data_IF_435081321050
#
_entry.id   IF_435081321050
#
_cell.length_a   1.000
_cell.length_b   1.000
_cell.length_c   1.000
_cell.angle_alpha   90.00
_cell.angle_beta   90.00
_cell.angle_gamma   90.00
#
_symmetry.space_group_name_H-M   'P 1'
#
loop_
_entity.id
_entity.type
_entity.pdbx_description
1 polymer ?
#
# COMPACT_ATOMS: atom_id res chain seq x y z
N UNK A 1 -10.77 83.86 -10.53
CA UNK A 1 -11.26 83.43 -9.39
C UNK A 1 -10.85 82.37 -8.61
N UNK A 2 -9.76 82.03 -8.29
CA UNK A 2 -8.82 80.74 -7.68
C UNK A 2 -9.34 80.54 -5.91
N UNK A 3 -9.50 79.48 -5.19
CA UNK A 3 -9.14 79.17 -4.23
C UNK A 3 -9.24 77.66 -4.20
N UNK A 4 -8.57 77.15 -3.42
CA UNK A 4 -8.48 76.55 -2.38
C UNK A 4 -8.73 75.41 -1.87
N UNK A 5 -7.95 74.22 -1.56
CA UNK A 5 -7.18 74.43 -0.14
C UNK A 5 -6.63 72.89 -0.08
N UNK A 6 -5.33 72.71 0.04
CA UNK A 6 -4.93 71.35 0.98
C UNK A 6 -4.62 70.15 0.61
N UNK A 7 -3.81 68.76 1.25
CA UNK A 7 -2.60 69.50 2.24
C UNK A 7 -1.66 67.91 1.63
N UNK A 8 -0.21 67.82 1.58
CA UNK A 8 0.95 66.70 1.66
C UNK A 8 0.64 65.81 2.47
N UNK A 9 0.91 64.33 2.17
CA UNK A 9 1.21 63.67 3.24
C UNK A 9 2.70 62.91 2.42
N UNK A 10 4.11 63.28 2.40
CA UNK A 10 5.05 62.26 2.02
C UNK A 10 4.80 61.09 2.36
N UNK A 11 5.18 59.92 1.50
CA UNK A 11 5.42 58.60 1.35
C UNK A 11 6.91 58.44 1.87
N UNK A 12 7.04 58.12 3.60
CA UNK A 12 8.22 57.84 4.07
C UNK A 12 8.41 56.16 3.71
N UNK A 13 9.08 55.70 3.31
CA UNK A 13 10.07 54.68 3.13
C UNK A 13 10.77 54.08 4.22
N UNK A 14 9.59 53.64 4.95
CA UNK A 14 9.87 52.86 6.22
C UNK A 14 10.98 51.48 5.49
N UNK A 15 12.50 51.86 5.39
CA UNK A 15 13.46 50.32 5.85
C UNK A 15 12.96 50.20 6.97
N UNK A 16 12.27 48.82 6.95
CA UNK A 16 12.56 47.55 7.71
C UNK A 16 13.65 47.34 7.87
N UNK A 17 14.89 47.70 8.38
CA UNK A 17 16.16 47.37 8.12
C UNK A 17 15.68 46.29 9.83
N UNK A 18 15.85 45.02 9.21
CA UNK A 18 15.73 43.64 9.84
C UNK A 18 17.03 44.26 10.96
N UNK A 19 17.43 43.93 11.91
CA UNK A 19 18.30 43.88 12.59
C UNK A 19 19.59 43.09 12.54
N UNK A 20 19.95 43.25 11.53
CA UNK A 20 21.53 42.48 11.38
C UNK A 20 21.92 42.65 12.41
N UNK A 21 22.30 42.76 13.82
CA UNK A 21 23.41 42.83 14.54
C UNK A 21 24.60 41.82 14.46
N UNK A 22 25.13 42.52 13.43
CA UNK A 22 26.72 42.27 12.83
C UNK A 22 27.31 41.39 13.63
N UNK A 23 27.74 41.98 14.39
CA UNK A 23 28.17 41.68 15.36
C UNK A 23 28.50 40.93 16.69
N UNK A 24 27.34 39.41 16.57
CA UNK A 24 27.60 38.67 17.28
C UNK A 24 28.66 36.83 16.68
N UNK A 25 29.41 37.23 18.08
CA UNK A 25 30.35 36.28 17.70
C UNK A 25 29.71 34.68 17.80
N UNK A 26 28.88 34.45 18.37
CA UNK A 26 27.91 33.46 18.43
C UNK A 26 27.19 33.17 17.51
N UNK A 27 27.07 32.21 16.39
CA UNK A 27 25.97 31.70 15.20
C UNK A 27 24.31 31.79 16.11
N UNK A 28 23.17 32.23 14.96
CA UNK A 28 22.31 31.67 15.81
C UNK A 28 22.12 30.16 16.05
N UNK A 29 21.11 29.66 17.05
CA UNK A 29 20.42 28.52 16.60
C UNK A 29 19.67 28.13 15.25
N UNK A 30 20.10 26.94 14.66
CA UNK A 30 19.73 26.92 13.95
C UNK A 30 18.18 26.82 13.38
N UNK A 31 17.15 27.43 12.57
CA UNK A 31 16.14 26.93 11.98
C UNK A 31 15.31 25.53 12.34
N UNK A 32 14.23 25.48 12.54
CA UNK A 32 13.55 23.59 12.27
C UNK A 32 14.18 23.11 11.23
N UNK A 33 14.53 22.16 11.70
CA UNK A 33 15.44 21.11 11.16
C UNK A 33 13.70 20.12 10.06
N UNK A 34 14.15 20.41 8.45
CA UNK A 34 13.44 20.19 7.74
C UNK A 34 13.43 18.75 7.14
N UNK A 35 12.42 18.04 6.50
CA UNK A 35 12.90 17.04 5.57
C UNK A 35 12.10 16.43 4.66
N UNK A 36 12.33 15.60 3.51
CA UNK A 36 11.79 15.10 2.43
C UNK A 36 11.06 13.50 3.11
N UNK A 37 10.98 13.26 3.41
CA UNK A 37 10.47 11.96 4.33
C UNK A 37 8.98 12.43 4.53
N UNK A 38 8.02 11.11 3.98
CA UNK A 38 6.50 11.09 3.93
C UNK A 38 6.05 11.79 4.93
N UNK A 39 4.79 12.34 5.16
CA UNK A 39 4.32 12.84 6.72
C UNK A 39 3.91 11.61 7.59
N UNK A 40 4.05 10.30 7.36
CA UNK A 40 4.18 9.28 8.17
C UNK A 40 5.30 9.60 9.01
N UNK A 41 6.28 9.61 8.40
CA UNK A 41 7.85 9.58 8.74
C UNK A 41 8.69 7.92 9.29
N UNK A 42 8.10 7.23 8.06
CA UNK A 42 8.20 5.84 7.91
C UNK A 42 8.79 5.67 6.48
N UNK A 43 10.12 4.82 6.64
CA UNK A 43 10.88 4.91 5.54
C UNK A 43 11.60 3.54 5.55
N UNK A 44 11.97 3.05 4.65
CA UNK A 44 12.76 1.53 4.41
C UNK A 44 13.59 1.71 4.85
N UNK A 45 14.26 0.61 5.67
CA UNK A 45 15.93 0.68 6.23
C UNK A 45 16.49 1.00 5.33
N UNK A 46 18.06 1.22 4.90
CA UNK A 46 18.44 1.32 4.01
C UNK A 46 18.86 2.31 2.57
N UNK A 47 17.24 3.12 3.20
CA UNK A 47 17.11 3.81 1.71
C UNK A 47 17.52 5.18 2.29
N UNK A 48 18.06 6.21 1.63
CA UNK A 48 18.96 7.86 2.26
C UNK A 48 17.65 8.68 1.70
N UNK A 49 17.74 9.56 2.72
CA UNK A 49 16.58 10.75 3.00
C UNK A 49 17.17 11.84 3.34
N UNK A 50 16.94 12.91 3.06
CA UNK A 50 17.67 14.17 3.79
C UNK A 50 16.64 15.06 5.16
N UNK A 51 17.81 15.60 5.46
CA UNK A 51 17.82 16.83 6.29
C UNK A 51 18.52 17.90 6.15
N UNK A 52 17.78 18.71 6.51
CA UNK A 52 18.14 20.47 5.91
C UNK A 52 17.41 21.86 6.89
N UNK A 53 18.22 22.50 7.05
CA UNK A 53 18.03 23.79 7.70
C UNK A 53 17.85 24.68 6.28
N UNK A 54 16.23 25.41 6.22
CA UNK A 54 15.86 25.78 5.20
C UNK A 54 16.72 27.39 5.46
N UNK A 55 16.91 28.43 6.38
CA UNK A 55 17.58 29.62 6.19
C UNK A 55 18.77 28.92 6.99
N UNK A 56 19.61 28.72 6.11
CA UNK A 56 20.70 28.89 6.14
C UNK A 56 21.82 29.89 6.68
N UNK A 57 22.55 30.50 7.93
CA UNK A 57 23.43 32.07 7.92
C UNK A 57 24.31 31.19 7.03
N UNK A 58 24.97 32.98 6.25
CA UNK A 58 25.91 32.86 5.35
C UNK A 58 27.23 32.31 6.83
N UNK A 59 28.22 32.18 6.05
CA UNK A 59 29.27 31.86 6.62
C UNK A 59 29.10 30.97 8.51
N UNK A 60 28.61 30.25 7.96
CA UNK A 60 28.11 29.29 9.16
C UNK A 60 28.37 27.92 8.58
N UNK A 61 29.47 27.17 9.73
CA UNK A 61 29.08 25.49 9.21
C UNK A 61 28.05 24.92 10.15
N UNK A 62 27.63 23.65 9.61
CA UNK A 62 26.23 22.90 10.57
C UNK A 62 26.78 21.75 10.53
N UNK A 63 26.74 21.44 11.96
CA UNK A 63 27.53 19.85 12.46
C UNK A 63 25.91 19.34 12.66
N UNK A 64 26.19 18.23 12.39
CA UNK A 64 25.33 17.28 12.94
C UNK A 64 25.53 16.13 13.43
N UNK A 65 23.98 15.79 14.55
CA UNK A 65 24.58 14.90 15.15
C UNK A 65 23.49 13.63 15.16
N UNK A 66 23.99 12.77 15.02
CA UNK A 66 22.85 11.06 14.89
C UNK A 66 22.72 10.19 15.69
N UNK A 67 21.73 9.86 15.99
CA UNK A 67 21.68 7.96 17.02
C UNK A 67 22.42 6.85 16.07
N UNK A 68 22.66 5.97 16.50
CA UNK A 68 23.24 4.91 16.13
C UNK A 68 22.76 4.33 15.01
N UNK A 69 21.44 4.01 14.65
CA UNK A 69 20.43 4.32 13.75
C UNK A 69 20.64 4.65 12.18
N UNK A 70 21.57 5.72 12.32
CA UNK A 70 21.25 6.86 10.98
C UNK A 70 22.86 7.02 10.70
N UNK A 71 23.40 6.87 9.68
CA UNK A 71 24.43 6.92 9.38
C UNK A 71 24.67 8.52 7.93
N UNK A 72 25.48 9.26 8.09
CA UNK A 72 25.24 10.54 7.10
C UNK A 72 25.85 10.13 6.05
N UNK A 73 25.79 10.25 5.26
CA UNK A 73 26.30 9.80 3.70
C UNK A 73 26.87 10.86 3.36
N UNK A 74 26.25 12.05 3.12
CA UNK A 74 26.98 12.89 2.38
C UNK A 74 26.85 14.55 3.11
N UNK A 75 27.17 15.17 3.13
CA UNK A 75 26.82 16.79 3.67
C UNK A 75 27.12 17.34 5.01
N UNK A 76 27.71 16.59 6.01
CA UNK A 76 28.48 17.12 6.78
C UNK A 76 29.47 18.24 6.75
N UNK A 77 29.05 19.47 8.20
CA UNK A 77 29.51 20.79 8.18
C UNK A 77 28.21 21.49 6.88
N UNK A 78 27.84 20.84 6.21
CA UNK A 78 26.73 21.70 5.42
C UNK A 78 25.25 21.90 6.17
N UNK A 79 24.53 23.24 5.15
CA UNK A 79 23.11 23.02 6.07
C UNK A 79 22.06 21.77 5.33
N UNK A 80 22.44 20.99 4.74
CA UNK A 80 21.88 19.70 4.16
C UNK A 80 22.47 18.58 4.41
N UNK A 81 22.14 17.55 4.86
CA UNK A 81 23.00 15.57 4.36
C UNK A 81 21.85 15.23 4.21
N UNK A 82 22.80 14.36 3.64
CA UNK A 82 21.86 13.08 2.99
C UNK A 82 22.54 11.65 3.86
N UNK A 83 20.64 11.09 4.67
CA UNK A 83 21.26 10.48 5.74
C UNK A 83 20.56 9.17 5.27
N UNK A 84 21.15 7.88 5.75
CA UNK A 84 20.80 6.61 5.71
C UNK A 84 20.14 5.82 6.79
N UNK A 85 19.37 5.11 7.21
CA UNK A 85 18.75 4.59 7.79
C UNK A 85 19.05 3.22 8.32
N UNK A 86 19.36 2.37 9.38
CA UNK A 86 19.68 1.63 9.31
C UNK A 86 18.77 0.24 8.86
N UNK A 87 19.21 -0.29 8.32
CA UNK A 87 18.97 -1.65 7.87
C UNK A 87 17.87 -2.76 8.36
N UNK A 88 18.63 -2.52 9.69
CA UNK A 88 17.80 -3.52 10.88
C UNK A 88 16.46 -3.35 11.53
N UNK A 89 15.94 -1.92 10.55
CA UNK A 89 14.66 -1.46 10.81
C UNK A 89 14.93 -0.62 12.31
N UNK A 90 13.36 -0.50 13.19
CA UNK A 90 13.30 0.39 14.49
C UNK A 90 13.21 1.70 14.23
N UNK A 91 13.06 2.23 15.58
CA UNK A 91 12.25 3.77 16.00
C UNK A 91 13.54 4.69 16.35
N UNK A 92 13.88 5.60 15.74
CA UNK A 92 14.79 6.55 15.79
C UNK A 92 13.22 8.00 17.00
N UNK A 93 14.39 8.26 17.78
CA UNK A 93 13.48 8.68 18.75
C UNK A 93 13.26 10.35 18.85
N UNK A 94 12.10 10.90 19.09
CA UNK A 94 12.39 12.30 18.71
C UNK A 94 13.84 12.87 20.13
N UNK A 95 14.06 14.12 19.60
CA UNK A 95 15.13 14.80 19.88
C UNK A 95 16.23 13.79 19.94
N UNK A 96 16.60 12.99 19.27
CA UNK A 96 18.30 12.26 18.81
C UNK A 96 18.77 12.44 17.87
N UNK A 97 18.56 13.70 16.67
CA UNK A 97 18.91 14.09 15.81
C UNK A 97 19.01 15.88 16.28
N UNK A 98 20.07 16.29 15.79
CA UNK A 98 20.27 17.38 16.32
C UNK A 98 21.92 17.95 15.15
N UNK A 99 21.71 19.64 15.51
CA UNK A 99 22.04 20.17 14.25
C UNK A 99 22.59 21.63 15.32
N UNK A 100 23.94 21.98 14.83
CA UNK A 100 24.53 22.82 15.46
C UNK A 100 25.48 23.91 14.15
N UNK A 101 25.24 25.24 14.87
CA UNK A 101 26.01 26.32 13.68
C UNK A 101 27.25 26.21 14.31
N UNK A 102 28.52 26.67 13.68
CA UNK A 102 29.50 27.03 14.16
C UNK A 102 30.25 28.25 13.57
N UNK A 103 30.82 29.24 13.69
CA UNK A 103 31.50 30.28 12.94
C UNK A 103 32.41 30.42 14.17
N UNK A 104 33.51 30.72 13.21
CA UNK A 104 34.90 31.14 14.46
C UNK A 104 35.64 30.83 15.71
N UNK A 105 34.79 29.29 15.46
CA UNK A 105 35.02 28.50 16.73
C UNK A 105 33.61 28.99 17.86
N UNK A 106 33.44 29.60 17.69
CA UNK A 106 31.69 29.84 18.51
C UNK A 106 30.69 28.93 18.17
N UNK A 107 29.96 28.05 19.29
CA UNK A 107 29.23 27.26 18.27
C UNK A 107 27.45 27.78 18.97
N UNK A 108 26.40 27.41 18.52
CA UNK A 108 25.18 27.89 18.55
C UNK A 108 24.95 26.74 19.52
N UNK A 109 23.17 27.25 20.20
CA UNK A 109 22.35 26.58 20.70
C UNK A 109 22.12 24.96 19.89
N UNK A 110 22.31 23.95 20.12
CA UNK A 110 21.54 22.58 19.24
C UNK A 110 20.15 22.90 18.99
N UNK A 111 20.00 23.01 17.57
CA UNK A 111 18.51 22.17 16.95
C UNK A 111 18.27 20.69 17.30
N UNK A 112 17.23 20.53 17.80
CA UNK A 112 16.83 18.89 17.78
C UNK A 112 15.68 18.84 17.17
N UNK A 113 15.60 17.37 16.09
CA UNK A 113 14.30 17.00 15.39
C UNK A 113 13.31 16.19 16.75
N UNK A 114 12.09 17.28 16.54
CA UNK A 114 10.98 16.75 17.46
C UNK A 114 10.19 15.89 17.29
N UNK A 115 10.34 15.16 16.38
CA UNK A 115 9.27 13.85 16.20
C UNK A 115 10.24 12.44 15.85
N UNK A 116 9.61 11.12 15.88
CA UNK A 116 10.06 10.09 15.79
C UNK A 116 9.78 9.65 14.32
N UNK A 117 11.14 9.47 13.97
CA UNK A 117 11.17 8.14 12.42
C UNK A 117 11.26 7.20 12.31
N UNK A 118 10.11 6.30 11.65
CA UNK A 118 9.97 4.92 11.58
C UNK A 118 10.86 4.27 10.87
N UNK A 119 12.04 3.50 11.28
CA UNK A 119 12.71 2.72 10.44
C UNK A 119 11.86 1.39 10.07
N UNK A 120 11.42 1.64 8.76
CA UNK A 120 10.88 0.17 8.17
C UNK A 120 11.44 -0.93 8.37
N UNK A 121 12.05 -2.49 9.01
CA UNK A 121 12.32 -3.18 8.93
C UNK A 121 12.61 -3.59 7.21
N UNK A 122 13.36 -4.39 6.09
CA UNK A 122 12.99 -4.41 4.51
C UNK A 122 11.98 -5.48 5.05
N UNK A 123 11.30 -5.31 3.70
CA UNK A 123 10.07 -6.73 3.17
C UNK A 123 10.61 -8.03 3.41
N UNK A 124 10.08 -8.85 4.23
CA UNK A 124 10.70 -10.04 4.08
C UNK A 124 11.10 -10.54 2.63
N UNK A 125 11.81 -11.33 2.14
CA UNK A 125 12.47 -11.61 1.32
C UNK A 125 11.71 -13.08 1.25
N UNK A 126 11.40 -13.60 0.15
CA UNK A 126 11.13 -15.02 0.02
C UNK A 126 11.41 -15.65 -1.44
N UNK A 127 12.03 -16.74 -0.82
CA UNK A 127 12.74 -17.05 -1.90
C UNK A 127 11.60 -17.79 -2.81
N UNK A 128 12.22 -17.53 -4.59
CA UNK A 128 11.49 -17.91 -5.67
C UNK A 128 9.73 -16.93 -5.95
N UNK A 129 9.50 -16.02 -4.48
CA UNK A 129 8.34 -14.56 -5.40
C UNK A 129 9.00 -13.33 -4.89
N UNK A 130 8.46 -12.47 -5.74
CA UNK A 130 8.89 -11.27 -5.88
C UNK A 130 7.94 -10.40 -4.29
N UNK A 131 8.20 -9.72 -3.56
CA UNK A 131 7.68 -9.28 -2.59
C UNK A 131 7.93 -7.33 -2.29
N UNK A 132 6.47 -7.00 -1.69
CA UNK A 132 6.76 -5.35 -2.19
C UNK A 132 6.07 -4.75 -0.99
N UNK A 133 6.11 -4.03 -0.18
CA UNK A 133 5.74 -3.05 0.88
C UNK A 133 4.76 -2.43 0.52
N UNK A 134 3.67 -2.05 1.10
CA UNK A 134 2.22 -1.27 0.71
C UNK A 134 1.97 -0.93 2.33
N UNK A 135 2.33 0.27 3.08
CA UNK A 135 2.18 0.52 3.87
C UNK A 135 2.68 -0.13 5.22
N UNK A 136 2.19 -1.05 6.24
CA UNK A 136 2.79 -2.00 7.33
C UNK A 136 2.89 -3.37 6.90
N UNK A 137 1.98 -3.51 5.71
CA UNK A 137 2.52 -4.90 5.19
C UNK A 137 3.38 -5.10 4.17
N UNK A 138 3.55 -6.40 4.03
CA UNK A 138 4.33 -6.82 2.93
C UNK A 138 3.78 -8.26 1.86
N UNK A 139 3.22 -7.96 1.12
CA UNK A 139 2.92 -8.51 -0.01
C UNK A 139 3.78 -9.49 -0.92
N UNK A 140 3.08 -10.85 -1.06
CA UNK A 140 3.42 -11.29 -2.65
C UNK A 140 2.81 -10.20 -3.89
N UNK A 141 3.51 -10.25 -4.57
CA UNK A 141 3.05 -8.82 -6.28
C UNK A 141 3.05 -10.42 -6.91
N UNK A 142 3.15 -11.41 -6.83
CA UNK A 142 2.58 -12.43 -7.50
C UNK A 142 1.91 -13.43 -6.95
N UNK A 143 1.53 -14.41 -7.52
CA UNK A 143 0.53 -15.39 -7.17
C UNK A 143 0.82 -17.14 -6.64
N UNK A 144 0.69 -17.46 -5.51
CA UNK A 144 1.36 -18.57 -4.60
C UNK A 144 1.20 -19.63 -5.58
N UNK A 145 2.12 -20.38 -6.18
CA UNK A 145 2.45 -21.44 -7.15
C UNK A 145 3.20 -22.86 -6.04
N UNK A 146 3.14 -22.60 -4.72
CA UNK A 146 3.57 -23.72 -4.05
C UNK A 146 2.52 -24.72 -4.17
N UNK A 147 3.80 -26.21 -4.05
CA UNK A 147 3.07 -27.50 -4.61
C UNK A 147 2.77 -28.15 -3.13
N UNK A 148 3.07 -27.88 -2.10
CA UNK A 148 3.57 -28.74 -0.98
C UNK A 148 4.36 -29.79 -1.17
N UNK A 149 4.94 -30.60 0.22
CA UNK A 149 6.07 -31.59 -0.12
C UNK A 149 6.24 -32.85 -0.89
N UNK A 150 4.53 -33.04 -1.14
CA UNK A 150 4.23 -33.93 -2.45
C UNK A 150 3.49 -33.66 -3.38
N UNK A 151 3.71 -32.55 -3.56
CA UNK A 151 3.19 -31.68 -4.84
C UNK A 151 2.09 -31.82 -5.51
N UNK A 152 1.17 -32.07 -4.43
CA UNK A 152 -0.17 -32.10 -5.20
C UNK A 152 -1.08 -31.02 -4.42
N UNK A 153 -0.64 -29.75 -3.47
CA UNK A 153 -1.11 -28.70 -2.72
C UNK A 153 -1.81 -27.74 -4.40
N UNK A 154 -3.16 -27.43 -4.80
CA UNK A 154 -3.64 -27.19 -5.89
C UNK A 154 -3.66 -27.59 -7.21
N UNK A 155 -3.69 -26.63 -8.12
CA UNK A 155 -3.47 -27.29 -9.50
C UNK A 155 -3.16 -26.38 -10.37
N UNK A 156 -2.59 -27.10 -11.38
CA UNK A 156 -2.37 -25.45 -12.60
C UNK A 156 -3.71 -25.46 -13.30
N UNK A 157 -3.48 -24.30 -13.91
CA UNK A 157 -4.52 -23.33 -15.08
C UNK A 157 -4.65 -24.72 -16.24
N UNK A 158 -6.05 -24.94 -16.62
CA UNK A 158 -5.86 -26.02 -17.27
C UNK A 158 -5.05 -27.09 -17.59
N UNK A 159 -4.22 -27.49 -16.54
CA UNK A 159 -3.35 -28.80 -16.36
C UNK A 159 -1.68 -28.11 -16.88
N UNK A 160 -1.94 -27.05 -17.19
CA UNK A 160 -1.06 -26.23 -18.28
C UNK A 160 0.53 -25.47 -17.44
N UNK A 161 1.52 -26.60 -17.52
CA UNK A 161 2.38 -26.14 -16.16
C UNK A 161 2.76 -24.61 -16.69
N UNK A 162 2.90 -24.07 -17.95
CA UNK A 162 3.43 -22.93 -18.37
C UNK A 162 2.47 -21.94 -18.10
N UNK A 163 1.30 -22.13 -17.43
CA UNK A 163 0.17 -21.08 -17.06
C UNK A 163 0.34 -20.80 -15.33
N UNK A 164 0.79 -21.84 -14.68
CA UNK A 164 1.09 -22.15 -13.38
C UNK A 164 2.34 -20.62 -13.03
N UNK A 165 3.65 -20.96 -14.23
CA UNK A 165 4.68 -19.87 -13.83
C UNK A 165 4.17 -18.43 -14.30
N UNK A 166 2.98 -18.05 -14.97
CA UNK A 166 2.60 -16.94 -15.04
C UNK A 166 1.33 -16.30 -14.28
N UNK A 167 0.49 -17.48 -13.72
CA UNK A 167 -0.74 -17.00 -12.77
C UNK A 167 -0.83 -17.39 -11.62
N UNK A 168 0.13 -18.39 -11.07
CA UNK A 168 0.40 -18.73 -10.05
C UNK A 168 -0.43 -20.25 -9.87
N UNK A 169 -0.76 -21.60 -9.19
CA UNK A 169 -1.82 -22.59 -9.09
C UNK A 169 -3.20 -21.88 -7.82
N UNK A 170 -4.28 -22.60 -8.49
CA UNK A 170 -5.64 -22.45 -8.19
C UNK A 170 -5.38 -23.21 -6.75
N UNK A 171 -6.22 -22.92 -5.75
CA UNK A 171 -6.35 -24.05 -4.48
C UNK A 171 -8.15 -24.14 -4.01
N UNK A 172 -8.48 -24.86 -3.85
CA UNK A 172 -9.70 -24.74 -2.92
C UNK A 172 -9.55 -24.39 -1.67
N UNK A 173 -10.83 -23.39 -1.23
CA UNK A 173 -10.59 -22.86 -0.28
C UNK A 173 -9.78 -23.84 1.30
N UNK A 174 -10.16 -25.27 1.19
CA UNK A 174 -10.07 -25.38 2.08
C UNK A 174 -8.38 -25.48 2.18
N UNK A 175 -7.67 -26.08 0.93
CA UNK A 175 -6.25 -26.03 0.65
C UNK A 175 -5.32 -24.71 1.12
N UNK A 176 -6.74 -23.77 0.64
CA UNK A 176 -5.90 -22.05 1.21
C UNK A 176 -5.77 -22.22 2.41
N UNK A 177 -6.86 -22.42 3.13
CA UNK A 177 -6.91 -22.20 4.56
C UNK A 177 -5.83 -23.23 5.35
N UNK A 178 -5.52 -24.56 5.48
CA UNK A 178 -4.67 -25.36 5.75
C UNK A 178 -3.17 -25.86 5.21
N UNK A 179 -3.28 -25.48 3.76
CA UNK A 179 -1.87 -25.90 3.42
C UNK A 179 -1.66 -27.17 3.39
N UNK A 180 -2.53 -28.12 3.16
CA UNK A 180 -3.10 -29.66 3.12
C UNK A 180 -3.73 -30.25 1.51
N UNK A 181 -2.91 -30.83 0.91
CA UNK A 181 -3.15 -30.75 -0.40
C UNK A 181 -4.43 -32.00 -0.30
N UNK A 182 -5.42 -31.03 -1.29
CA UNK A 182 -6.80 -32.50 -1.35
C UNK A 182 -7.61 -32.41 0.09
N UNK A 183 -7.22 -31.11 0.66
CA UNK A 183 -8.56 -31.30 1.88
C UNK A 183 -9.51 -30.90 1.77
N UNK A 184 -10.65 -31.54 2.62
CA UNK A 184 -12.25 -31.77 2.69
C UNK A 184 -12.39 -30.39 3.86
N UNK A 185 -13.69 -30.31 4.03
CA UNK A 185 -14.75 -29.83 4.81
C UNK A 185 -14.00 -30.30 6.38
N UNK A 186 -13.83 -31.43 5.94
CA UNK A 186 -13.48 -32.58 7.42
C UNK A 186 -12.36 -32.27 7.83
N UNK A 187 -11.52 -31.89 6.90
CA UNK A 187 -9.54 -31.39 7.27
C UNK A 187 -9.55 -30.12 7.53
N UNK A 188 -10.54 -29.26 7.33
CA UNK A 188 -10.71 -27.46 7.21
C UNK A 188 -10.93 -27.36 9.15
N UNK A 189 -10.24 -26.88 9.60
CA UNK A 189 -11.32 -26.39 10.86
C UNK A 189 -11.51 -24.94 10.93
N UNK A 190 -10.96 -24.32 9.81
CA UNK A 190 -11.53 -22.86 9.87
C UNK A 190 -13.40 -22.76 9.29
N UNK A 191 -14.04 -23.61 9.97
CA UNK A 191 -15.54 -23.42 9.28
C UNK A 191 -16.31 -22.47 10.48
N UNK A 192 -17.17 -22.47 10.29
CA UNK A 192 -18.43 -21.38 10.58
C UNK A 192 -18.62 -21.16 12.17
N UNK A 193 -17.87 -20.12 12.92
CA UNK A 193 -18.13 -20.56 14.26
C UNK A 193 -17.22 -20.90 14.94
N UNK A 194 -16.27 -20.97 14.46
CA UNK A 194 -14.34 -21.88 14.70
C UNK A 194 -14.27 -20.66 15.80
N UNK A 195 -13.55 -21.37 16.74
CA UNK A 195 -13.01 -19.47 17.40
C UNK A 195 -11.57 -20.81 17.67
N UNK A 196 -10.58 -19.66 18.11
CA UNK A 196 -8.98 -20.47 18.85
C UNK A 196 -8.34 -18.67 18.46
N UNK A 197 -6.65 -19.46 18.64
CA UNK A 197 -5.64 -18.22 18.66
C UNK A 197 -5.51 -18.54 17.08
N UNK A 198 -4.84 -17.57 16.51
CA UNK A 198 -4.74 -17.35 15.28
C UNK A 198 -3.26 -17.88 14.93
N UNK A 199 -2.68 -17.33 13.88
CA UNK A 199 -0.81 -18.07 13.86
C UNK A 199 0.07 -16.71 14.30
N UNK A 200 -0.84 -15.64 14.78
CA UNK A 200 -0.52 -13.78 14.96
C UNK A 200 -0.48 -13.89 16.52
N UNK A 201 -1.29 -14.98 17.02
CA UNK A 201 -1.61 -14.96 18.90
C UNK A 201 -2.89 -14.71 18.75
N UNK A 202 -3.56 -14.21 17.68
CA UNK A 202 -4.94 -12.96 18.14
C UNK A 202 -6.19 -14.42 18.46
N UNK A 203 -6.86 -13.80 19.19
CA UNK A 203 -8.13 -14.39 19.36
C UNK A 203 -9.34 -14.24 17.98
N UNK A 204 -9.40 -15.46 17.65
CA UNK A 204 -10.71 -15.08 16.70
C UNK A 204 -11.73 -15.69 16.93
N UNK A 205 -13.27 -15.47 16.21
CA UNK A 205 -14.24 -16.06 15.68
C UNK A 205 -14.55 -15.87 14.47
N UNK A 206 -14.71 -17.21 13.65
CA UNK A 206 -15.12 -17.01 12.49
C UNK A 206 -16.61 -16.85 11.92
N UNK A 207 -17.18 -15.92 12.85
CA UNK A 207 -18.67 -15.70 12.68
C UNK A 207 -18.95 -14.20 11.47
N UNK A 208 -17.96 -14.08 10.86
CA UNK A 208 -18.11 -13.00 9.71
C UNK A 208 -18.24 -11.80 10.18
N UNK A 209 -17.91 -11.38 11.94
CA UNK A 209 -18.27 -9.75 11.93
C UNK A 209 -16.62 -9.31 12.05
N UNK A 210 -16.44 -7.82 11.88
CA UNK A 210 -15.59 -7.25 11.75
C UNK A 210 -14.48 -7.62 13.64
N UNK A 211 -15.21 -7.19 14.66
CA UNK A 211 -14.60 -7.57 15.74
C UNK A 211 -13.59 -8.80 15.98
N UNK A 212 -14.09 -10.21 15.04
CA UNK A 212 -13.44 -11.43 15.22
C UNK A 212 -13.19 -11.59 14.42
N UNK A 213 -13.31 -11.70 12.78
CA UNK A 213 -12.88 -12.14 11.65
C UNK A 213 -12.34 -11.62 10.57
N UNK A 214 -12.53 -10.17 10.92
CA UNK A 214 -11.81 -9.32 9.78
C UNK A 214 -10.37 -9.28 9.92
N UNK A 215 -9.63 -9.58 11.16
CA UNK A 215 -8.22 -10.02 11.32
C UNK A 215 -7.11 -10.82 11.59
N UNK A 216 -8.26 -12.16 11.24
CA UNK A 216 -7.57 -13.34 11.25
C UNK A 216 -6.48 -13.51 10.80
N UNK A 217 -5.31 -14.47 10.99
CA UNK A 217 -3.87 -14.63 10.30
C UNK A 217 -3.86 -15.97 10.34
N UNK A 218 -3.86 -16.47 9.34
CA UNK A 218 -4.00 -17.78 9.13
C UNK A 218 -3.09 -18.01 7.65
N UNK A 219 -1.62 -18.63 8.29
CA UNK A 219 -0.98 -19.16 7.13
C UNK A 219 -1.08 -19.88 6.15
N UNK A 220 -1.87 -21.21 6.52
CA UNK A 220 -2.82 -21.79 5.28
C UNK A 220 -1.52 -22.01 4.33
N UNK A 221 -1.69 -22.40 3.25
CA UNK A 221 -1.02 -22.51 2.20
C UNK A 221 0.11 -21.87 2.19
N UNK A 222 0.33 -20.63 2.70
CA UNK A 222 1.16 -19.81 2.62
C UNK A 222 2.77 -20.26 3.09
N UNK A 223 3.79 -19.86 2.70
CA UNK A 223 4.93 -20.05 3.56
C UNK A 223 4.94 -19.62 4.57
N UNK A 224 5.72 -20.03 5.68
CA UNK A 224 5.90 -20.01 6.77
C UNK A 224 6.70 -18.19 6.87
N UNK A 225 6.12 -17.49 7.85
CA UNK A 225 6.56 -16.09 8.02
C UNK A 225 4.93 -15.15 7.41
N UNK A 226 4.43 -15.70 6.09
CA UNK A 226 2.99 -14.95 5.49
C UNK A 226 1.64 -15.92 5.91
N UNK A 227 0.47 -14.77 5.36
CA UNK A 227 -0.54 -15.60 5.59
C UNK A 227 -1.58 -15.34 4.31
N UNK A 228 -2.55 -16.25 4.39
CA UNK A 228 -3.66 -15.90 3.63
C UNK A 228 -4.25 -14.80 4.18
N UNK A 229 -4.52 -13.59 3.06
CA UNK A 229 -5.41 -12.49 3.14
C UNK A 229 -6.34 -12.26 3.96
N UNK A 230 -6.59 -11.55 4.97
CA UNK A 230 -7.34 -11.12 5.31
C UNK A 230 -8.37 -9.93 4.92
N UNK A 231 -9.83 -9.53 5.78
CA UNK A 231 -10.58 -8.68 4.52
C UNK A 231 -9.46 -7.41 5.02
N UNK A 232 -9.11 -7.00 6.56
CA UNK A 232 -8.28 -6.30 6.74
C UNK A 232 -6.95 -5.73 5.74
N UNK A 233 -6.22 -7.32 5.80
CA UNK A 233 -5.11 -6.46 4.68
C UNK A 233 -5.32 -6.34 3.45
N UNK A 234 -6.32 -6.61 2.70
CA UNK A 234 -6.62 -5.81 1.50
C UNK A 234 -7.45 -4.38 1.38
N UNK A 235 -7.85 -3.83 2.73
CA UNK A 235 -8.17 -2.70 2.83
C UNK A 235 -7.25 -1.80 3.11
N UNK A 236 -5.81 -2.32 4.28
CA UNK A 236 -4.96 -1.72 4.19
C UNK A 236 -3.87 -1.24 3.14
N UNK A 237 -4.12 -2.49 1.95
CA UNK A 237 -3.24 -2.35 1.05
C UNK A 237 -4.25 -0.90 0.15
N UNK A 238 -5.48 -0.69 0.21
CA UNK A 238 -5.73 0.01 -0.68
C UNK A 238 -5.65 0.98 0.00
N UNK A 239 -5.95 1.67 0.79
CA UNK A 239 -5.10 2.55 1.71
C UNK A 239 -3.97 2.83 1.56
N UNK A 240 -2.64 2.59 1.03
CA UNK A 240 -1.29 2.37 1.26
C UNK A 240 -1.13 2.89 -0.37
N UNK A 241 -1.75 1.96 -1.22
CA UNK A 241 -1.98 2.82 -2.38
C UNK A 241 -2.13 3.60 -2.88
N UNK A 242 -3.28 4.53 -1.90
CA UNK A 242 -4.19 5.98 -2.03
C UNK A 242 -2.45 6.50 -1.61
N UNK A 243 -1.97 6.81 -0.53
CA UNK A 243 -1.66 7.57 0.32
C UNK A 243 -0.01 7.47 -0.76
N UNK A 244 0.60 6.69 -0.58
CA UNK A 244 1.99 6.45 -0.87
C UNK A 244 2.30 6.79 -2.99
N UNK A 245 1.24 6.22 -3.22
CA UNK A 245 1.03 6.79 -4.71
C UNK A 245 0.56 8.08 -5.12
N UNK A 246 -0.09 8.52 -4.32
CA UNK A 246 -0.52 9.94 -4.25
C UNK A 246 -2.00 10.01 -5.23
N UNK A 247 -2.71 9.34 -5.03
CA UNK A 247 -3.83 8.91 -5.91
C UNK A 247 -4.75 9.49 -5.89
N UNK A 248 -5.17 10.13 -6.52
CA UNK A 248 -6.06 11.75 -6.35
C UNK A 248 -7.91 11.42 -6.10
N UNK A 249 -8.48 11.97 -5.89
CA UNK A 249 -10.31 12.09 -5.54
C UNK A 249 -10.14 11.96 -4.50
N UNK A 250 -11.26 13.23 -3.71
CA UNK A 250 -11.69 12.60 -2.13
C UNK A 250 -13.46 12.29 -2.43
N UNK A 251 -14.10 12.50 -3.36
CA UNK A 251 -15.25 12.35 -3.62
C UNK A 251 -15.76 11.43 -5.14
N UNK A 252 -16.69 10.96 -5.12
CA UNK A 252 -17.19 10.65 -6.37
C UNK A 252 -17.32 11.26 -7.61
N UNK A 253 -18.29 12.58 -7.29
CA UNK A 253 -17.80 13.43 -8.25
C UNK A 253 -16.62 14.16 -8.98
N UNK A 254 -15.84 13.99 -7.55
CA UNK A 254 -14.11 14.52 -8.14
C UNK A 254 -14.04 13.71 -9.26
N UNK A 255 -13.98 12.11 -9.04
CA UNK A 255 -13.67 11.35 -10.08
C UNK A 255 -14.49 11.37 -10.98
N UNK A 256 -15.46 11.52 -11.33
CA UNK A 256 -16.68 11.31 -11.86
C UNK A 256 -15.96 12.33 -12.80
N UNK A 257 -15.69 14.02 -12.54
CA UNK A 257 -15.24 15.11 -13.31
C UNK A 257 -13.52 14.95 -13.68
N UNK A 258 -12.85 14.49 -13.57
CA UNK A 258 -11.13 14.44 -13.38
C UNK A 258 -10.56 12.94 -14.32
N UNK A 259 -11.84 12.28 -13.92
CA UNK A 259 -11.68 10.75 -14.37
C UNK A 259 -10.57 9.60 -13.42
N UNK A 260 -9.99 10.59 -12.43
CA UNK A 260 -9.07 9.92 -12.29
C UNK A 260 -9.34 9.70 -10.41
N UNK A 261 -8.39 9.02 -10.07
CA UNK A 261 -8.73 8.79 -8.39
C UNK A 261 -9.56 7.45 -8.20
N UNK A 262 -9.54 7.54 -7.09
CA UNK A 262 -10.51 6.57 -5.89
C UNK A 262 -10.54 7.23 -4.50
N UNK A 263 -11.52 7.32 -3.60
CA UNK A 263 -11.98 7.05 -2.10
C UNK A 263 -11.80 6.05 -1.75
N UNK A 264 -11.89 6.53 0.01
CA UNK A 264 -11.63 5.32 0.63
C UNK A 264 -13.07 5.62 1.42
N UNK A 265 -14.01 4.79 1.17
CA UNK A 265 -15.20 6.03 1.50
C UNK A 265 -15.67 5.03 2.92
N UNK A 266 -15.09 4.45 3.79
CA UNK A 266 -15.41 3.40 5.12
C UNK A 266 -13.81 3.52 5.88
N UNK A 267 -14.08 3.21 7.05
CA UNK A 267 -12.91 2.69 7.47
C UNK A 267 -12.71 1.23 7.95
N UNK A 268 -11.61 0.66 8.46
CA UNK A 268 -10.80 -0.83 8.21
C UNK A 268 -12.44 -1.23 9.21
N UNK A 269 -13.38 -0.81 10.17
CA UNK A 269 -13.73 -1.97 11.10
C UNK A 269 -15.65 -1.86 10.45
N UNK A 270 -15.98 -1.46 9.38
CA UNK A 270 -17.37 -0.96 8.94
C UNK A 270 -17.83 -1.69 8.05
N UNK A 271 -17.26 -3.13 7.94
CA UNK A 271 -18.04 -4.30 7.13
C UNK A 271 -17.07 -4.69 5.82
N UNK A 272 -17.81 -5.93 5.09
CA UNK A 272 -16.96 -6.22 4.20
C UNK A 272 -17.27 -5.67 3.37
N UNK A 273 -16.36 -5.33 2.09
CA UNK A 273 -16.61 -3.74 0.51
C UNK A 273 -16.99 -4.69 -0.30
N UNK A 274 -18.03 -4.60 -0.12
CA UNK A 274 -19.42 -5.35 -0.90
C UNK A 274 -19.48 -5.35 -2.24
N UNK A 275 -18.45 -3.71 -2.79
CA UNK A 275 -18.37 -3.63 -4.16
C UNK A 275 -17.46 -2.16 -4.48
N UNK A 276 -16.18 -2.88 -5.01
CA UNK A 276 -15.62 -1.66 -5.59
C UNK A 276 -15.16 -1.37 -7.23
N UNK A 277 -16.17 -0.50 -7.60
CA UNK A 277 -16.45 -0.60 -8.45
C UNK A 277 -16.53 1.17 -8.85
N UNK A 278 -15.94 1.59 -9.94
CA UNK A 278 -15.83 2.83 -10.43
C UNK A 278 -17.27 3.57 -9.82
N UNK A 279 -18.37 3.34 -9.66
CA UNK A 279 -19.45 3.92 -9.22
C UNK A 279 -19.24 4.52 -7.30
N UNK A 280 -18.80 3.28 -6.79
CA UNK A 280 -18.99 3.20 -5.47
C UNK A 280 -17.23 3.53 -4.83
N UNK A 281 -16.84 3.61 -5.42
CA UNK A 281 -15.27 3.96 -5.23
C UNK A 281 -14.24 4.66 -6.00
N UNK A 282 -14.67 4.89 -7.33
CA UNK A 282 -13.67 5.34 -7.90
C UNK A 282 -12.67 4.77 -8.29
N UNK A 283 -12.72 3.73 -8.18
CA UNK A 283 -11.58 2.47 -8.52
C UNK A 283 -11.87 1.84 -9.82
N UNK A 284 -11.23 1.95 -10.99
CA UNK A 284 -11.40 1.57 -12.14
C UNK A 284 -10.78 0.19 -11.91
N UNK A 285 -11.37 -1.21 -11.63
CA UNK A 285 -10.83 -2.34 -11.40
C UNK A 285 -9.82 -2.52 -11.92
N UNK A 286 -9.17 -2.15 -13.50
CA UNK A 286 -8.01 -2.13 -13.70
C UNK A 286 -6.81 -1.64 -12.97
N UNK A 287 -7.05 -0.89 -11.96
CA UNK A 287 -5.76 -0.14 -10.93
C UNK A 287 -4.86 -1.63 -10.08
N UNK A 288 -5.92 -2.39 -10.07
CA UNK A 288 -5.20 -3.78 -9.68
C UNK A 288 -4.48 -4.78 -10.88
N UNK A 289 -4.50 -3.94 -12.09
CA UNK A 289 -4.57 -5.12 -12.98
C UNK A 289 -3.26 -5.10 -13.85
N UNK A 290 -2.08 -5.80 -13.48
CA UNK A 290 -0.98 -6.01 -14.43
C UNK A 290 -1.61 -7.33 -15.59
N UNK A 291 -1.78 -6.61 -16.65
CA UNK A 291 -1.31 -8.03 -17.82
C UNK A 291 -0.32 -7.70 -18.07
N UNK A 292 0.81 -7.78 -17.35
CA UNK A 292 2.42 -8.54 -17.97
C UNK A 292 2.41 -9.64 -17.54
N UNK A 293 3.14 -10.83 -18.68
CA UNK A 293 2.71 -10.30 -19.74
C UNK A 293 1.08 -10.17 -20.66
N UNK A 294 0.98 -9.19 -22.12
CA UNK A 294 -0.09 -8.87 -22.30
C UNK A 294 -0.65 -10.58 -22.99
N UNK A 295 -1.68 -10.62 -22.32
CA UNK A 295 -2.68 -11.88 -23.15
C UNK A 295 -3.55 -11.67 -23.68
N UNK A 296 -3.48 -12.71 -24.94
CA UNK A 296 -4.53 -12.37 -26.21
C UNK A 296 -5.82 -12.49 -25.47
N UNK A 297 -7.33 -11.70 -25.82
CA UNK A 297 -8.44 -11.38 -24.92
C UNK A 297 -7.91 -10.75 -23.40
N UNK A 298 -6.76 -10.18 -22.82
CA UNK A 298 -6.39 -10.44 -21.85
C UNK A 298 -6.50 -8.59 -21.51
N UNK A 299 -6.47 -8.11 -20.42
CA UNK A 299 -7.41 -6.72 -20.11
C UNK A 299 -6.09 -5.50 -20.35
N UNK A 300 -5.19 -5.65 -20.96
CA UNK A 300 -4.41 -4.56 -21.60
C UNK A 300 -4.26 -4.92 -23.34
N UNK A 301 -5.00 -5.92 -23.73
CA UNK A 301 -5.38 -5.61 -24.92
C UNK A 301 -6.33 -4.97 -25.47
N UNK A 302 -5.93 -3.79 -26.33
CA UNK A 302 -6.74 -2.50 -27.37
C UNK A 302 -6.78 -1.19 -26.75
N UNK A 303 -5.55 -1.02 -25.78
CA UNK A 303 -5.38 0.42 -24.89
C UNK A 303 -5.18 -0.12 -23.52
N UNK A 304 -4.70 1.99 -23.33
CA UNK A 304 -4.96 1.71 -21.95
C UNK A 304 -5.92 3.08 -21.48
N UNK A 305 -7.08 2.46 -22.29
CA UNK A 305 -8.71 2.94 -21.64
C UNK A 305 -9.08 1.84 -21.26
N UNK A 306 -10.61 2.03 -20.76
CA UNK A 306 -11.75 1.44 -19.89
C UNK A 306 -12.83 2.11 -20.57
N UNK A 307 -13.95 1.91 -21.52
CA UNK A 307 -15.41 2.85 -21.62
C UNK A 307 -15.67 2.19 -20.44
N UNK A 308 -16.46 2.90 -19.95
CA UNK A 308 -17.34 3.11 -18.89
C UNK A 308 -19.13 3.35 -19.41
N UNK A 309 -20.03 2.66 -18.82
CA UNK A 309 -20.82 2.87 -19.88
C UNK A 309 -21.77 4.31 -19.28
N UNK A 310 -21.32 4.75 -18.00
CA UNK A 310 -22.02 5.42 -17.02
C UNK A 310 -23.77 5.68 -16.55
N UNK A 311 -23.82 6.38 -15.70
CA UNK A 311 -25.15 6.00 -14.84
C UNK A 311 -25.51 7.56 -14.53
N UNK A 312 -27.01 7.51 -14.01
CA UNK A 312 -27.86 8.65 -13.48
C UNK A 312 -26.80 9.18 -12.75
N UNK A 313 -25.84 9.16 -11.91
CA UNK A 313 -24.69 9.86 -11.01
C UNK A 313 -23.44 9.74 -11.15
N UNK A 314 -22.90 8.80 -12.08
CA UNK A 314 -21.55 8.61 -12.34
C UNK A 314 -21.80 8.73 -14.27
N UNK A 315 -20.28 9.86 -14.82
CA UNK A 315 -20.02 9.93 -15.91
C UNK A 315 -19.91 8.58 -16.97
N UNK A 316 -20.66 8.68 -18.09
CA UNK A 316 -19.59 7.23 -18.71
C UNK A 316 -18.74 8.42 -19.61
N UNK A 317 -18.31 7.30 -20.70
CA UNK A 317 -16.64 7.60 -21.19
C UNK A 317 -15.59 6.73 -21.13
N UNK A 318 -14.16 7.05 -21.74
CA UNK A 318 -13.17 6.54 -21.58
C UNK A 318 -12.50 6.79 -20.47
N UNK A 319 -12.05 6.12 -18.91
CA UNK A 319 -11.24 5.70 -17.87
C UNK A 319 -9.96 5.49 -18.47
N UNK A 320 -8.77 6.26 -18.04
CA UNK A 320 -7.58 6.06 -18.02
C UNK A 320 -7.08 4.56 -17.09
N UNK A 321 -6.38 3.71 -17.67
CA UNK A 321 -6.15 1.80 -17.00
C UNK A 321 -5.07 2.46 -16.47
N UNK A 322 -4.08 3.70 -16.21
CA UNK A 322 -2.84 4.28 -15.33
C UNK A 322 -2.10 2.70 -15.50
N UNK A 323 -1.54 2.61 -16.66
CA UNK A 323 -0.23 1.70 -16.83
C UNK A 323 0.77 2.06 -16.21
N UNK A 324 1.63 3.10 -16.64
CA UNK A 324 2.58 3.70 -15.86
C UNK A 324 2.64 3.89 -14.39
N UNK A 325 1.45 4.18 -13.45
CA UNK A 325 1.25 3.77 -11.99
C UNK A 325 1.01 2.72 -11.83
N UNK A 326 0.73 1.39 -12.34
CA UNK A 326 0.52 0.03 -12.37
C UNK A 326 1.98 -0.31 -12.49
N UNK A 327 2.55 -0.13 -13.36
CA UNK A 327 3.93 -0.89 -13.30
C UNK A 327 4.90 -0.18 -11.96
N UNK A 328 4.76 1.00 -11.13
CA UNK A 328 5.42 1.76 -10.15
C UNK A 328 4.75 1.04 -9.08
N UNK A 329 3.08 0.47 -9.16
CA UNK A 329 2.69 0.36 -7.68
C UNK A 329 3.38 -1.03 -7.82
N UNK A 330 3.65 -2.09 -8.62
CA UNK A 330 3.57 -3.49 -9.17
C UNK A 330 3.01 -4.45 -8.27
N UNK A 331 1.44 -4.36 -7.84
CA UNK A 331 0.58 -5.07 -7.53
C UNK A 331 -0.62 -5.08 -8.57
N UNK A 332 0.40 -6.28 -9.10
CA UNK A 332 -0.51 -6.50 -10.47
C UNK A 332 -1.05 -7.68 -9.84
N UNK A 333 -2.86 -7.93 -10.37
CA UNK A 333 -3.46 -9.03 -10.31
C UNK A 333 -2.88 -10.03 -11.85
N UNK A 334 -3.15 -11.01 -11.28
CA UNK A 334 -2.34 -11.83 -12.55
C UNK A 334 -3.90 -13.27 -12.52
N UNK A 335 -4.52 -12.78 -13.36
CA UNK A 335 -5.95 -13.44 -14.29
C UNK A 335 -5.94 -14.42 -14.72
N UNK A 336 -5.91 -15.83 -13.76
CA UNK A 336 -6.01 -16.97 -13.91
C UNK A 336 -7.39 -17.27 -14.95
N UNK A 337 -8.39 -16.49 -14.85
CA UNK A 337 -9.67 -17.27 -15.47
C UNK A 337 -10.56 -17.35 -14.67
N UNK A 338 -11.98 -17.76 -14.85
CA UNK A 338 -12.87 -18.26 -14.16
C UNK A 338 -13.56 -19.58 -14.83
N UNK A 339 -13.53 -21.04 -13.37
CA UNK A 339 -14.13 -21.99 -13.74
C UNK A 339 -15.63 -21.49 -14.34
N UNK A 340 -15.64 -22.56 -15.18
CA UNK A 340 -17.28 -22.76 -15.87
C UNK A 340 -17.93 -24.30 -15.80
N UNK A 341 -18.46 -24.09 -14.33
CA UNK A 341 -19.35 -25.25 -14.00
C UNK A 341 -20.37 -25.99 -14.66
N UNK A 342 -20.62 -25.70 -15.84
CA UNK A 342 -21.70 -26.47 -17.53
C UNK A 342 -20.82 -27.40 -17.74
N UNK A 343 -19.05 -26.39 -18.45
CA UNK A 343 -18.81 -26.40 -19.48
C UNK A 343 -16.90 -27.71 -18.86
N UNK A 344 -16.96 -27.68 -17.08
CA UNK A 344 -15.84 -28.09 -16.73
C UNK A 344 -14.48 -27.81 -17.39
N UNK A 345 -14.75 -26.48 -17.62
CA UNK A 345 -12.90 -25.66 -17.88
C UNK A 345 -12.98 -24.43 -17.53
N UNK A 346 -11.64 -24.05 -17.40
CA UNK A 346 -11.71 -22.83 -17.39
C UNK A 346 -12.07 -21.59 -18.19
N UNK A 347 -12.55 -20.81 -18.33
CA UNK A 347 -12.29 -19.21 -19.33
C UNK A 347 -12.05 -17.90 -19.00
N UNK A 348 -11.74 -17.41 -19.90
CA UNK A 348 -11.38 -15.90 -19.98
C UNK A 348 -10.40 -15.70 -19.02
N UNK A 349 -9.30 -16.58 -19.72
CA UNK A 349 -7.90 -16.19 -18.88
C UNK A 349 -7.87 -14.99 -19.23
N UNK A 350 -6.55 -14.07 -18.70
CA UNK A 350 -6.28 -13.19 -19.20
C UNK A 350 -7.49 -11.83 -18.90
N UNK A 351 -8.42 -12.13 -18.02
CA UNK A 351 -9.58 -11.22 -17.86
C UNK A 351 -10.43 -11.11 -16.58
N UNK A 352 -9.95 -12.39 -16.13
CA UNK A 352 -10.39 -12.83 -14.75
C UNK A 352 -9.78 -12.99 -13.81
N UNK A 353 -10.07 -12.68 -12.29
CA UNK A 353 -9.16 -13.44 -11.14
C UNK A 353 -9.90 -13.43 -10.27
N UNK A 354 -9.84 -14.59 -9.51
CA UNK A 354 -10.29 -14.49 -8.26
C UNK A 354 -9.55 -15.12 -6.94
N UNK A 355 -9.23 -14.35 -5.72
CA UNK A 355 -8.67 -14.48 -5.04
C UNK A 355 -8.91 -14.84 -3.45
N UNK A 356 -8.92 -15.99 -2.32
CA UNK A 356 -9.13 -16.70 -1.37
C UNK A 356 -8.53 -15.16 -0.14
N UNK A 357 -9.73 -14.64 0.49
CA UNK A 357 -9.87 -14.11 1.23
C UNK A 357 -9.97 -14.99 3.11
N UNK A 358 -9.33 -14.84 3.64
CA UNK A 358 -9.24 -15.79 4.75
C UNK A 358 -10.68 -15.16 5.99
N UNK A 359 -11.80 -15.39 5.65
CA UNK A 359 -13.23 -15.26 5.51
C UNK A 359 -14.31 -16.05 5.28
N UNK A 360 -15.37 -16.15 6.42
CA UNK A 360 -16.58 -16.54 5.99
C UNK A 360 -17.85 -15.89 6.12
N UNK A 361 -18.83 -15.80 5.01
CA UNK A 361 -19.59 -14.70 5.15
C UNK A 361 -21.19 -15.04 5.84
N UNK A 362 -21.19 -13.97 6.51
CA UNK A 362 -22.72 -14.10 7.53
C UNK A 362 -23.92 -14.63 6.76
N UNK A 363 -23.81 -14.67 5.39
CA UNK A 363 -24.98 -14.69 4.74
C UNK A 363 -25.19 -15.92 3.99
N UNK A 364 -26.51 -16.68 4.21
CA UNK A 364 -26.61 -17.84 3.59
C UNK A 364 -25.86 -19.30 3.70
N UNK A 365 -25.26 -19.82 3.61
CA UNK A 365 -24.85 -20.97 3.70
C UNK A 365 -23.13 -20.82 3.94
N UNK A 366 -22.98 -19.57 4.68
CA UNK A 366 -21.75 -18.96 4.89
C UNK A 366 -20.75 -19.13 4.12
N UNK A 367 -20.98 -18.83 2.66
CA UNK A 367 -20.14 -19.31 1.74
C UNK A 367 -18.34 -18.63 2.08
N UNK A 368 -17.09 -19.02 1.70
CA UNK A 368 -15.96 -18.26 2.15
C UNK A 368 -15.90 -17.26 0.99
N UNK A 369 -15.26 -16.06 1.59
CA UNK A 369 -15.27 -14.86 0.73
C UNK A 369 -13.91 -15.15 -0.08
N UNK A 370 -13.96 -14.13 -1.51
CA UNK A 370 -12.89 -14.23 -2.46
C UNK A 370 -13.10 -12.53 -3.03
N UNK A 371 -11.43 -11.93 -3.38
CA UNK A 371 -11.69 -10.90 -3.90
C UNK A 371 -11.92 -11.30 -5.76
N UNK A 372 -13.12 -10.98 -6.30
CA UNK A 372 -13.36 -10.95 -7.84
C UNK A 372 -12.75 -9.62 -8.44
N UNK A 373 -12.00 -10.02 -9.20
CA UNK A 373 -11.30 -8.53 -9.93
C UNK A 373 -11.75 -9.46 -11.46
N UNK A 374 -12.38 -8.48 -12.39
CA UNK A 374 -13.37 -8.23 -13.81
C UNK A 374 -12.94 -7.38 -14.81
N UNK A 375 -13.14 -7.41 -16.28
CA UNK A 375 -13.43 -6.27 -16.50
C UNK A 375 -13.24 -5.11 -16.41
N UNK A 376 -14.79 -4.87 -15.61
CA UNK A 376 -14.96 -3.73 -14.93
C UNK A 376 -15.08 -3.40 -13.71
N UNK A 377 -15.08 -4.16 -13.11
CA UNK A 377 -15.47 -4.39 -11.44
C UNK A 377 -14.47 -5.46 -10.50
N UNK A 378 -13.81 -4.72 -9.68
CA UNK A 378 -13.47 -5.35 -8.35
C UNK A 378 -14.77 -5.36 -7.31
N UNK A 379 -14.86 -6.73 -6.31
CA UNK A 379 -15.51 -6.87 -5.50
C UNK A 379 -15.20 -7.66 -4.56
N UNK A 380 -15.40 -8.16 -3.07
CA UNK A 380 -15.83 -9.22 -2.46
C UNK A 380 -16.55 -9.73 -2.60
N UNK A 381 -16.51 -11.22 -2.90
CA UNK A 381 -18.08 -11.65 -3.29
C UNK A 381 -18.00 -12.99 -2.47
N UNK A 382 -19.43 -13.80 -2.47
CA UNK A 382 -19.28 -15.22 -2.13
C UNK A 382 -18.35 -15.78 -3.02
N UNK A 383 -17.72 -17.06 -2.49
CA UNK A 383 -16.87 -18.01 -3.39
C UNK A 383 -17.87 -19.53 -2.90
N UNK A 384 -18.32 -19.70 -3.88
CA UNK A 384 -18.78 -21.24 -3.91
C UNK A 384 -17.78 -22.35 -3.91
N UNK A 385 -17.90 -23.07 -2.86
CA UNK A 385 -16.56 -23.85 -2.67
C UNK A 385 -16.97 -24.96 -3.22
N UNK A 386 -16.04 -25.20 -4.01
CA UNK A 386 -15.97 -26.70 -4.66
C UNK A 386 -14.45 -27.41 -4.83
N UNK A 387 -14.80 -28.61 -4.79
CA UNK A 387 -13.46 -29.45 -5.50
C UNK A 387 -12.84 -28.89 -6.95
N UNK A 388 -13.97 -28.63 -7.48
CA UNK A 388 -13.28 -27.15 -8.72
C UNK A 388 -13.24 -26.35 -8.95
N UNK A 389 -13.19 -25.96 -8.17
CA UNK A 389 -13.57 -24.09 -7.74
C UNK A 389 -12.03 -23.36 -7.29
N UNK A 390 -11.30 -23.18 -7.79
CA UNK A 390 -9.89 -23.44 -7.42
C UNK A 390 -9.82 -21.99 -7.69
N UNK A 391 -9.17 -20.89 -6.63
CA UNK A 391 -9.00 -19.55 -7.11
C UNK A 391 -7.73 -19.14 -6.19
N UNK A 392 -6.89 -18.40 -6.82
CA UNK A 392 -5.82 -17.78 -6.52
C UNK A 392 -5.45 -17.66 -5.27
N UNK A 393 -4.28 -17.94 -4.74
CA UNK A 393 -3.29 -16.87 -3.26
C UNK A 393 -2.93 -15.89 -3.56
N UNK A 394 -2.80 -15.46 -2.80
CA UNK A 394 -1.42 -14.14 -2.79
C UNK A 394 -1.21 -13.70 -1.00
N UNK A 395 0.05 -14.03 -0.51
CA UNK A 395 0.06 -13.80 0.48
C UNK A 395 0.59 -13.12 1.11
N UNK A 396 0.50 -12.24 2.41
CA UNK A 396 0.80 -11.70 2.76
C UNK A 396 1.80 -11.76 4.08
N UNK A 397 2.56 -10.75 4.65
CA UNK A 397 3.31 -10.90 5.84
C UNK A 397 3.89 -9.74 7.05
N UNK A 398 3.95 -9.77 7.64
CA UNK A 398 4.35 -9.03 8.95
C UNK A 398 2.80 -9.08 10.10
N UNK A 399 3.01 -10.13 10.48
CA UNK A 399 1.93 -10.56 11.32
C UNK A 399 1.79 -9.23 12.67
#
# INVERSE_FOLDING_TARGET
MAKNIFLYLLLSTLLVGACQRADDPQPWQPDFIMTNLPATLSIEGGVEFELYIADAEPGVQYFWTMPQALEIVDGQQTNRIVVRGSAEGGVIPAKSIGVQGERNGEKSFTRWFYKEITLLAPPPSLENYRTKRYGSKTWMIENLNEKGADGNLGWDYNNDNGKASIYGRLYTWHEAMTGIPKATEADNPFTWGASGIDDAGNAYILDGTSANAFNIQVQGGCPTGWHVPNVNDWYDLLVALKTEYVIPGNTLADIGSTKDGYTIGWGREIGVVNSITLTNWGIVAPYLKGSSPVSSGGLWQGGTTFYYGGNANFPGGDYPLYKELSREIDFNILPAGRWNEGSKIFQQEGVYSYHWVAFLTTAGTHNPLRVTVGSGNANFSNGAETAANGYSLRCVANY
#
